data_IF_580098241640
#
_entry.id   IF_580098241640
#
_cell.length_a   1.000
_cell.length_b   1.000
_cell.length_c   1.000
_cell.angle_alpha   90.00
_cell.angle_beta   90.00
_cell.angle_gamma   90.00
#
_symmetry.space_group_name_H-M   'P 1'
#
loop_
_entity.id
_entity.type
_entity.pdbx_description
1 polymer ?
#
# COMPACT_ATOMS: atom_id res chain seq x y z
N UNK A 1 -4.74 -28.14 9.34
CA UNK A 1 -3.62 -28.22 8.43
C UNK A 1 -3.28 -26.87 7.37
N UNK A 2 -2.00 -26.36 8.26
CA UNK A 2 -1.62 -25.16 7.49
C UNK A 2 -0.65 -25.13 6.08
N UNK A 3 -1.14 -25.07 4.67
CA UNK A 3 -0.68 -25.95 3.95
C UNK A 3 0.75 -25.05 3.87
N UNK A 4 1.99 -26.28 3.48
CA UNK A 4 2.98 -25.88 3.19
C UNK A 4 3.47 -24.67 2.37
N UNK A 5 2.84 -24.15 1.49
CA UNK A 5 2.85 -23.18 0.28
C UNK A 5 3.19 -21.86 1.74
N UNK A 6 2.05 -21.86 2.62
CA UNK A 6 2.10 -20.40 3.39
C UNK A 6 2.82 -20.38 4.03
N UNK A 7 3.82 -21.90 4.68
CA UNK A 7 4.70 -22.08 5.53
C UNK A 7 5.95 -21.67 5.19
N UNK A 8 6.28 -21.94 3.85
CA UNK A 8 7.70 -21.69 3.21
C UNK A 8 7.14 -20.18 2.67
N UNK A 9 6.40 -19.84 2.45
CA UNK A 9 6.14 -18.15 1.88
C UNK A 9 6.95 -17.43 2.84
N UNK A 10 7.44 -17.23 4.06
CA UNK A 10 8.39 -16.18 4.66
C UNK A 10 9.56 -16.71 4.21
N UNK A 11 9.94 -17.50 4.07
CA UNK A 11 11.41 -18.18 3.85
C UNK A 11 11.98 -17.75 2.59
N UNK A 12 10.83 -17.62 1.11
CA UNK A 12 10.99 -16.79 0.08
C UNK A 12 11.41 -15.46 0.09
N UNK A 13 10.52 -14.94 0.82
CA UNK A 13 9.88 -13.64 1.06
C UNK A 13 11.41 -12.66 1.85
N UNK A 14 11.74 -13.47 2.71
CA UNK A 14 13.12 -13.11 3.83
C UNK A 14 14.56 -13.22 2.72
N UNK A 15 14.75 -14.00 1.58
CA UNK A 15 15.75 -14.36 1.39
C UNK A 15 15.89 -13.07 -0.03
N UNK A 16 14.99 -12.73 -0.39
CA UNK A 16 15.22 -11.85 -1.40
C UNK A 16 15.67 -10.72 -1.17
N UNK A 17 16.98 -10.80 -1.81
CA UNK A 17 17.76 -9.06 -1.68
C UNK A 17 16.76 -7.78 -1.95
N UNK A 18 16.47 -7.00 -1.41
CA UNK A 18 15.74 -5.61 -1.70
C UNK A 18 17.00 -4.31 -2.27
N UNK A 19 18.07 -4.42 -1.50
CA UNK A 19 19.24 -3.41 -1.87
C UNK A 19 19.58 -2.84 -2.35
N UNK A 20 18.61 -2.87 -4.34
CA UNK A 20 19.02 -1.95 -4.98
C UNK A 20 17.54 -1.38 -5.52
N UNK A 21 16.89 -1.63 -4.47
CA UNK A 21 16.15 0.10 -4.24
C UNK A 21 14.51 -0.09 -4.80
N UNK A 22 14.62 -0.43 -5.92
CA UNK A 22 13.02 -0.57 -7.39
C UNK A 22 12.02 -0.92 -6.37
N UNK A 23 11.96 -1.63 -5.14
CA UNK A 23 11.15 -2.73 -4.89
C UNK A 23 11.47 -2.48 -3.28
N UNK A 24 11.77 -1.68 -2.51
CA UNK A 24 11.95 -2.53 -1.00
C UNK A 24 10.28 -2.27 -0.91
N UNK A 25 9.91 -3.74 -0.31
CA UNK A 25 8.54 -4.03 0.67
C UNK A 25 8.77 -2.93 1.86
N UNK A 26 7.36 -2.26 2.19
CA UNK A 26 7.35 -1.48 2.93
C UNK A 26 6.29 -1.66 4.03
N UNK A 27 6.26 -2.19 5.54
CA UNK A 27 5.33 -2.42 6.34
C UNK A 27 4.33 -1.52 6.70
N UNK A 28 3.13 -1.60 6.77
CA UNK A 28 2.27 -0.06 7.75
C UNK A 28 1.96 -0.82 8.93
N UNK A 29 2.21 0.34 9.88
CA UNK A 29 1.45 0.07 11.21
C UNK A 29 -0.06 0.52 11.20
N UNK A 30 -0.76 -0.25 11.64
CA UNK A 30 -1.74 -0.50 11.53
C UNK A 30 -2.62 -1.55 12.79
N UNK A 31 -4.33 -1.23 13.16
CA UNK A 31 -4.55 -1.96 14.09
C UNK A 31 -4.86 -3.65 13.79
N UNK A 32 -5.26 -3.73 12.81
CA UNK A 32 -5.71 -4.88 12.11
C UNK A 32 -5.04 -4.80 10.38
N UNK A 33 -5.49 -6.26 10.11
CA UNK A 33 -5.28 -6.55 8.30
C UNK A 33 -6.51 -5.49 8.06
N UNK A 34 -7.10 -5.96 8.27
CA UNK A 34 -8.66 -5.50 7.40
C UNK A 34 -8.14 -3.91 7.74
N UNK A 35 -8.29 -3.12 8.58
CA UNK A 35 -8.03 -1.81 8.24
C UNK A 35 -6.53 -1.47 7.03
N UNK A 36 -5.78 -2.04 7.48
CA UNK A 36 -4.61 -1.99 6.52
C UNK A 36 -5.63 -2.31 4.74
N UNK A 37 -5.99 -3.59 4.49
CA UNK A 37 -6.27 -3.80 3.44
C UNK A 37 -7.50 -2.64 2.85
N UNK A 38 -8.50 -1.70 3.84
CA UNK A 38 -9.13 -0.47 3.49
C UNK A 38 -8.53 0.80 3.47
N UNK A 39 -6.91 0.73 3.58
CA UNK A 39 -6.55 1.67 3.65
C UNK A 39 -6.46 3.00 4.89
N UNK A 40 -6.55 2.77 5.70
CA UNK A 40 -6.79 3.52 6.77
C UNK A 40 -5.64 3.67 8.07
N UNK A 41 -4.61 3.25 7.21
CA UNK A 41 -3.06 3.22 7.34
C UNK A 41 -2.11 3.34 6.87
N UNK A 42 -1.51 4.88 6.88
CA UNK A 42 -0.63 5.23 5.17
C UNK A 42 0.14 6.16 5.49
N UNK A 43 0.91 6.33 6.76
CA UNK A 43 1.62 7.31 7.43
C UNK A 43 2.54 6.55 7.81
N UNK A 44 4.16 7.17 7.49
CA UNK A 44 5.19 6.50 7.84
C UNK A 44 5.74 7.33 9.07
N UNK A 45 5.65 8.17 9.75
CA UNK A 45 5.76 8.92 10.62
C UNK A 45 5.63 8.36 12.06
N UNK A 46 6.21 9.35 13.07
CA UNK A 46 7.03 8.40 14.31
C UNK A 46 6.93 6.64 14.15
N UNK A 47 7.98 6.43 13.38
CA UNK A 47 8.05 4.57 13.02
C UNK A 47 6.55 3.98 12.32
N UNK A 48 5.73 4.29 11.72
CA UNK A 48 4.94 4.07 11.00
C UNK A 48 4.81 3.43 9.95
N UNK A 49 6.07 3.60 9.57
CA UNK A 49 6.78 2.57 8.67
C UNK A 49 8.49 1.71 9.01
N UNK A 50 8.13 0.20 8.36
CA UNK A 50 9.35 -0.66 8.51
C UNK A 50 9.57 -1.27 7.19
N UNK A 51 11.02 -1.06 6.80
CA UNK A 51 11.68 -2.53 5.10
C UNK A 51 11.18 -3.39 5.86
N UNK A 52 10.65 -4.11 5.20
CA UNK A 52 10.23 -5.72 5.12
C UNK A 52 11.91 -6.65 4.39
N UNK A 53 12.53 -7.04 5.16
CA UNK A 53 13.64 -8.08 4.29
C UNK A 53 14.88 -8.45 5.44
N UNK A 54 15.70 -9.46 5.22
CA UNK A 54 16.28 -9.69 6.39
C UNK A 54 17.66 -8.94 6.07
N UNK A 55 18.08 -8.99 4.44
CA UNK A 55 19.32 -8.30 4.31
C UNK A 55 19.43 -6.40 4.82
N UNK A 56 18.03 -6.31 5.09
CA UNK A 56 17.24 -4.52 5.07
C UNK A 56 17.98 -4.58 6.98
N UNK A 57 17.31 -5.88 7.54
CA UNK A 57 17.29 -5.32 9.36
C UNK A 57 18.92 -5.82 9.70
N UNK A 58 19.73 -6.74 8.75
CA UNK A 58 20.81 -7.61 9.61
C UNK A 58 22.25 -6.07 9.00
N UNK A 59 22.01 -5.28 7.80
CA UNK A 59 22.62 -4.49 7.77
C UNK A 59 23.17 -3.38 8.59
N UNK A 60 22.22 -3.03 9.99
CA UNK A 60 22.26 -2.03 10.73
C UNK A 60 22.75 -2.65 12.04
N UNK A 61 23.83 -1.73 13.15
CA UNK A 61 24.52 -2.02 14.02
C UNK A 61 22.99 -1.59 14.80
N UNK A 62 21.98 -2.13 14.74
CA UNK A 62 20.61 -1.58 15.55
C UNK A 62 20.60 -3.11 16.48
N UNK A 63 21.08 -2.93 17.89
CA UNK A 63 20.42 -3.79 18.80
C UNK A 63 19.04 -3.60 18.64
N UNK A 64 18.41 -4.91 18.53
CA UNK A 64 17.25 -5.51 18.17
C UNK A 64 16.68 -5.11 19.96
N UNK A 65 15.57 -4.02 19.93
CA UNK A 65 15.32 -3.61 21.17
C UNK A 65 14.30 -4.70 21.14
N UNK A 66 14.58 -5.07 22.54
CA UNK A 66 13.60 -6.23 23.14
C UNK A 66 12.53 -6.21 22.80
N UNK A 67 11.97 -7.19 22.31
CA UNK A 67 10.41 -7.48 21.34
C UNK A 67 9.44 -5.98 21.58
N UNK A 68 9.63 -4.50 21.10
CA UNK A 68 8.49 -4.25 20.88
C UNK A 68 7.56 -5.06 20.45
N UNK A 69 6.52 -5.93 20.95
CA UNK A 69 5.38 -6.23 20.39
C UNK A 69 4.93 -5.09 20.43
N UNK A 70 5.06 -4.31 19.11
CA UNK A 70 4.37 -3.55 18.74
C UNK A 70 2.70 -3.45 19.01
N UNK A 71 1.82 -2.72 19.98
CA UNK A 71 0.41 -3.00 20.58
C UNK A 71 -0.27 -3.36 19.19
N UNK A 72 0.43 -2.79 18.17
CA UNK A 72 -0.28 -2.79 16.47
C UNK A 72 0.79 -3.56 15.73
N UNK A 73 0.15 -4.48 15.00
CA UNK A 73 0.98 -5.28 13.93
C UNK A 73 1.21 -4.38 12.31
N UNK A 74 2.32 -4.33 12.22
CA UNK A 74 2.88 -3.89 10.73
C UNK A 74 2.19 -4.67 9.32
N UNK A 75 1.90 -4.30 8.39
CA UNK A 75 1.20 -5.09 7.43
C UNK A 75 1.40 -4.45 6.15
N UNK A 76 1.91 -5.30 5.48
CA UNK A 76 2.12 -4.81 3.78
C UNK A 76 1.44 -6.02 2.93
N UNK A 77 1.57 -5.84 1.57
CA UNK A 77 1.15 -7.44 0.51
C UNK A 77 2.18 -7.16 -0.05
N UNK A 78 2.15 -8.52 -0.60
CA UNK A 78 2.97 -9.31 -1.59
C UNK A 78 2.64 -10.10 -2.98
N UNK A 79 3.42 -9.67 -3.64
CA UNK A 79 2.97 -10.34 -5.18
C UNK A 79 3.11 -11.79 -4.78
N UNK A 80 2.34 -12.78 -5.88
CA UNK A 80 3.05 -14.08 -5.97
C UNK A 80 3.91 -14.89 -6.61
N UNK A 81 4.50 -13.50 -6.98
CA UNK A 81 5.91 -13.85 -7.97
C UNK A 81 6.95 -13.29 -7.54
N UNK A 82 8.25 -13.76 -7.41
CA UNK A 82 9.84 -13.08 -6.84
C UNK A 82 9.64 -11.78 -8.26
N UNK A 83 9.98 -10.56 -8.13
CA UNK A 83 10.62 -10.20 -6.25
C UNK A 83 9.07 -10.32 -5.34
N UNK A 84 8.04 -10.52 -5.65
CA UNK A 84 7.07 -10.70 -4.96
C UNK A 84 6.88 -9.31 -4.48
N UNK A 85 6.71 -8.60 -5.56
CA UNK A 85 6.64 -6.69 -5.12
C UNK A 85 5.39 -6.17 -5.57
N UNK A 86 5.33 -5.36 -4.98
CA UNK A 86 3.74 -4.14 -4.47
C UNK A 86 4.00 -3.09 -4.59
N UNK A 87 2.94 -2.01 -5.25
CA UNK A 87 3.15 -0.39 -4.90
C UNK A 87 1.65 -0.46 -4.49
N UNK A 88 1.76 0.04 -3.49
CA UNK A 88 0.79 0.92 -2.91
C UNK A 88 0.22 2.22 -3.14
N UNK A 89 -1.06 2.20 -2.91
CA UNK A 89 -1.56 3.67 -2.93
C UNK A 89 -2.57 3.67 -2.12
N UNK A 90 -2.50 4.71 -1.04
CA UNK A 90 -4.15 5.08 -0.33
C UNK A 90 -5.09 6.61 -1.09
N UNK A 91 -5.87 5.89 -1.74
CA UNK A 91 -6.53 6.76 -2.13
C UNK A 91 -8.04 7.17 -1.18
N UNK A 92 -7.85 8.68 -0.86
CA UNK A 92 -8.54 9.17 -0.12
C UNK A 92 -9.68 10.40 -0.58
N UNK A 93 -10.78 9.80 -1.06
CA UNK A 93 -12.26 10.32 -0.98
C UNK A 93 -12.98 11.22 0.14
N UNK A 94 -12.88 12.66 0.13
CA UNK A 94 -13.52 13.36 1.22
C UNK A 94 -15.14 13.94 0.02
N UNK A 95 -16.23 13.13 1.14
CA UNK A 95 -17.37 13.50 0.18
C UNK A 95 -18.43 14.39 0.93
N UNK A 96 -19.04 14.99 -0.04
CA UNK A 96 -20.09 16.34 0.13
C UNK A 96 -21.08 15.61 1.52
N UNK A 97 -21.52 16.75 2.37
CA UNK A 97 -22.12 16.52 3.53
C UNK A 97 -23.08 15.50 3.43
N UNK A 98 -23.63 14.54 4.11
CA UNK A 98 -24.72 13.72 4.25
C UNK A 98 -24.63 12.86 2.75
N UNK A 99 -23.82 12.57 1.96
CA UNK A 99 -23.29 11.84 0.52
C UNK A 99 -22.36 10.70 1.73
N UNK A 100 -23.23 9.75 1.16
CA UNK A 100 -22.92 8.14 1.90
C UNK A 100 -22.16 7.57 -0.04
N UNK A 101 -20.27 7.19 0.31
CA UNK A 101 -19.85 7.42 -1.12
C UNK A 101 -19.20 5.90 -0.70
N UNK A 102 -19.33 4.79 0.27
CA UNK A 102 -19.30 3.68 0.71
C UNK A 102 -19.69 2.63 -0.30
N UNK A 103 -17.85 1.97 -0.94
CA UNK A 103 -18.34 1.07 -1.70
C UNK A 103 -18.44 1.19 -3.49
N UNK A 104 -17.65 2.92 -3.37
CA UNK A 104 -17.79 3.37 -4.68
C UNK A 104 -16.42 2.88 -5.26
N UNK A 105 -16.16 2.56 -6.57
CA UNK A 105 -14.72 1.92 -7.29
C UNK A 105 -14.03 3.50 -7.64
N UNK A 106 -12.87 4.10 -7.26
CA UNK A 106 -11.77 4.60 -7.90
C UNK A 106 -11.32 3.92 -9.06
N UNK A 107 -11.43 4.57 -10.04
CA UNK A 107 -10.64 3.57 -10.91
C UNK A 107 -8.91 4.76 -11.17
N UNK A 108 -8.17 4.60 -11.40
CA UNK A 108 -6.84 5.08 -11.61
C UNK A 108 -6.33 4.12 -12.90
N UNK A 109 -6.34 5.71 -13.44
CA UNK A 109 -4.90 4.80 -14.91
C UNK A 109 -3.43 5.01 -14.87
N UNK A 110 -2.82 3.88 -15.23
CA UNK A 110 -1.61 3.66 -15.00
C UNK A 110 -0.82 3.49 -16.26
N UNK A 111 0.45 4.19 -16.36
CA UNK A 111 1.15 3.46 -17.89
C UNK A 111 1.94 1.86 -17.18
N UNK A 112 1.95 1.62 -17.83
CA UNK A 112 2.27 -0.15 -18.11
C UNK A 112 4.25 -0.63 -18.40
N UNK A 113 4.44 -1.20 -18.62
CA UNK A 113 5.84 -1.46 -18.56
C UNK A 113 5.92 -1.68 -20.10
N UNK A 114 5.03 -1.84 -21.02
CA UNK A 114 4.93 -2.12 -22.24
C UNK A 114 4.33 -0.87 -22.86
N UNK A 115 4.24 0.49 -22.05
CA UNK A 115 4.17 1.61 -22.48
C UNK A 115 2.38 1.76 -23.24
N UNK A 116 1.67 0.66 -22.55
CA UNK A 116 -0.05 0.95 -22.57
C UNK A 116 -0.67 1.29 -21.65
N UNK A 117 -1.52 1.62 -21.39
CA UNK A 117 -2.55 2.62 -20.54
C UNK A 117 -3.43 1.08 -20.04
N UNK A 118 -3.46 0.90 -18.50
CA UNK A 118 -4.41 0.07 -17.77
C UNK A 118 -4.64 0.74 -16.70
N UNK A 119 -6.02 0.30 -16.39
CA UNK A 119 -7.27 0.99 -15.43
C UNK A 119 -7.34 -0.62 -13.98
N UNK A 120 -6.63 0.48 -12.97
CA UNK A 120 -6.50 0.03 -12.04
C UNK A 120 -7.63 0.70 -11.04
N UNK A 121 -8.12 -0.36 -9.69
CA UNK A 121 -9.03 0.62 -9.17
C UNK A 121 -9.03 -0.07 -7.55
N UNK A 122 -10.02 0.40 -6.84
CA UNK A 122 -10.06 0.28 -4.94
C UNK A 122 -11.34 0.90 -4.87
N UNK A 123 -11.66 0.09 -3.91
CA UNK A 123 -13.14 0.38 -2.96
C UNK A 123 -12.95 1.34 -1.90
N UNK A 124 -13.79 2.29 -1.73
CA UNK A 124 -14.08 2.97 -0.90
C UNK A 124 -14.85 2.62 0.41
N UNK A 125 -14.30 2.69 1.44
CA UNK A 125 -14.75 2.31 2.62
C UNK A 125 -14.49 3.84 3.82
N UNK A 126 -15.74 3.70 4.56
CA UNK A 126 -15.53 5.02 5.40
C UNK A 126 -14.53 4.96 6.60
N UNK A 127 -13.91 5.69 6.08
CA UNK A 127 -13.27 5.67 7.44
C UNK A 127 -13.13 7.06 8.84
N UNK A 128 -14.52 7.76 8.28
CA UNK A 128 -14.79 9.17 9.04
C UNK A 128 -16.01 9.41 8.95
N UNK A 129 -16.62 10.77 9.12
CA UNK A 129 -17.45 11.57 8.79
C UNK A 129 -17.70 11.73 7.92
N UNK A 130 -17.34 12.48 6.19
CA UNK A 130 -17.48 12.42 4.83
C UNK A 130 -15.97 11.90 4.40
N UNK A 131 -14.91 11.80 5.31
CA UNK A 131 -13.53 10.91 4.70
C UNK A 131 -14.04 9.06 4.41
N UNK A 132 -13.36 9.13 3.29
CA UNK A 132 -13.49 7.21 2.60
C UNK A 132 -12.20 7.01 2.03
N UNK A 133 -11.89 5.80 2.32
CA UNK A 133 -10.71 5.57 2.05
C UNK A 133 -10.30 4.00 1.08
N UNK A 134 -9.68 3.74 0.11
CA UNK A 134 -9.58 2.94 -0.33
C UNK A 134 -7.60 2.43 -0.26
N UNK A 135 -7.43 1.11 -0.15
CA UNK A 135 -6.10 0.29 -0.94
C UNK A 135 -5.95 0.05 -1.85
N UNK A 136 -5.40 0.65 -2.78
CA UNK A 136 -4.93 -0.02 -4.40
C UNK A 136 -3.49 -0.10 -4.41
N UNK A 137 -3.47 -1.47 -4.64
CA UNK A 137 -2.40 -2.74 -4.59
C UNK A 137 -1.92 -2.90 -6.01
N UNK A 138 -1.05 -2.33 -6.84
CA UNK A 138 -0.60 -2.62 -8.12
C UNK A 138 0.76 -3.28 -8.25
N UNK A 139 1.03 -4.63 -8.49
CA UNK A 139 2.10 -5.23 -9.25
C UNK A 139 3.37 -4.37 -9.49
N UNK A 140 4.14 -4.53 -9.30
CA UNK A 140 5.44 -4.17 -9.86
C UNK A 140 5.75 -4.24 -11.08
N UNK A 141 5.82 -5.35 -11.50
CA UNK A 141 5.90 -5.94 -13.22
C UNK A 141 5.04 -5.76 -14.00
N UNK A 142 3.34 -5.17 -13.78
CA UNK A 142 2.76 -4.71 -14.48
C UNK A 142 3.18 -3.01 -14.45
N UNK A 143 3.65 -2.28 -13.29
CA UNK A 143 3.60 -0.63 -13.13
C UNK A 143 5.00 -0.01 -13.89
N UNK A 144 4.93 1.19 -15.09
CA UNK A 144 6.12 1.29 -15.19
C UNK A 144 6.78 2.49 -14.53
N UNK A 145 6.04 3.35 -13.74
CA UNK A 145 6.20 4.16 -13.39
C UNK A 145 5.08 4.82 -11.91
N UNK A 146 5.47 4.14 -11.00
CA UNK A 146 4.84 4.70 -9.63
C UNK A 146 4.31 5.64 -9.51
N UNK A 147 4.99 6.90 -9.95
CA UNK A 147 4.94 8.40 -9.69
C UNK A 147 3.72 8.95 -10.20
N UNK A 148 3.47 8.51 -11.40
CA UNK A 148 3.06 9.32 -12.80
C UNK A 148 1.31 8.75 -12.77
N UNK A 149 0.53 8.02 -12.10
CA UNK A 149 -0.87 7.65 -12.07
C UNK A 149 -1.73 8.76 -12.00
N UNK A 150 -1.89 9.45 -12.75
CA UNK A 150 -2.65 10.69 -12.62
C UNK A 150 -3.36 10.66 -13.76
N UNK A 151 -4.96 9.97 -13.51
CA UNK A 151 -6.31 10.00 -13.66
C UNK A 151 -7.34 9.49 -12.71
N UNK A 152 -7.85 9.48 -12.12
CA UNK A 152 -9.04 9.10 -11.37
C UNK A 152 -9.94 9.43 -11.79
N UNK A 153 -11.01 8.48 -12.00
CA UNK A 153 -12.42 8.54 -12.28
C UNK A 153 -13.27 7.57 -11.39
N UNK A 154 -14.57 7.45 -11.66
CA UNK A 154 -15.74 6.56 -10.72
C UNK A 154 -16.74 6.64 -11.60
N UNK A 155 -17.47 5.31 -11.43
CA UNK A 155 -18.71 5.09 -11.86
C UNK A 155 -19.73 5.73 -12.03
N UNK A 156 -19.29 7.04 -11.08
CA UNK A 156 -20.89 7.96 -10.97
C UNK A 156 -20.09 9.21 -11.22
N UNK A 157 -21.37 10.44 -11.13
CA UNK A 157 -20.98 11.29 -11.52
C UNK A 157 -20.06 12.27 -9.98
N UNK A 158 -18.70 11.99 -9.98
CA UNK A 158 -17.36 12.73 -8.88
C UNK A 158 -17.75 13.72 -8.49
N UNK A 159 -17.96 15.08 -9.73
CA UNK A 159 -18.32 16.72 -8.84
C UNK A 159 -19.74 16.50 -8.08
N UNK A 160 -20.65 15.68 -8.25
CA UNK A 160 -21.99 15.84 -7.26
C UNK A 160 -21.27 15.01 -6.16
N UNK A 161 -20.28 13.91 -5.84
CA UNK A 161 -20.51 13.24 -4.79
C UNK A 161 -19.21 13.36 -4.08
N UNK A 162 -18.07 13.67 -4.63
CA UNK A 162 -16.58 14.38 -4.03
C UNK A 162 -16.58 15.59 -3.89
N UNK A 163 -16.12 16.26 -2.53
CA UNK A 163 -15.77 17.39 -2.34
C UNK A 163 -14.03 17.19 -3.43
N UNK A 164 -13.29 16.28 -3.27
CA UNK A 164 -12.16 16.06 -3.31
C UNK A 164 -11.72 14.47 -3.39
N UNK A 165 -11.13 14.31 -4.37
CA UNK A 165 -10.09 13.00 -4.18
C UNK A 165 -8.77 13.21 -4.70
N UNK A 166 -7.98 12.51 -3.66
CA UNK A 166 -6.59 11.94 -3.36
C UNK A 166 -5.62 10.99 -3.71
N UNK A 167 -4.57 10.62 -4.32
CA UNK A 167 -3.84 9.29 -4.59
C UNK A 167 -2.93 9.42 -3.93
N UNK A 168 -2.68 9.14 -2.85
CA UNK A 168 -1.37 9.11 -2.20
C UNK A 168 -0.33 7.52 -2.07
N UNK A 169 0.74 7.69 -2.94
CA UNK A 169 2.09 6.41 -2.97
C UNK A 169 2.02 6.53 -1.91
N UNK A 170 2.22 5.12 -1.53
CA UNK A 170 2.66 4.71 0.05
C UNK A 170 4.10 4.00 0.10
N UNK A 171 4.38 3.33 -0.69
CA UNK A 171 5.61 2.10 -1.43
C UNK A 171 7.06 3.03 -1.63
N UNK A 172 7.05 4.34 -1.12
CA UNK A 172 8.50 5.63 -1.15
C UNK A 172 8.97 5.16 -0.28
N UNK A 173 9.93 3.97 -0.79
CA UNK A 173 11.25 3.97 0.13
C UNK A 173 12.29 5.08 0.07
N UNK A 174 12.30 6.53 -0.24
CA UNK A 174 12.77 7.08 0.62
C UNK A 174 12.67 7.67 1.94
N UNK A 175 14.00 6.84 2.03
CA UNK A 175 14.19 6.57 3.51
C UNK A 175 15.40 7.61 4.38
N UNK A 176 15.40 8.78 3.18
CA UNK A 176 16.37 9.92 3.53
C UNK A 176 15.30 10.91 4.40
N UNK A 177 14.15 10.41 5.11
CA UNK A 177 13.16 11.36 5.88
C UNK A 177 14.50 10.50 7.12
N UNK A 178 15.72 10.82 7.81
CA UNK A 178 16.54 10.59 8.78
C UNK A 178 15.82 11.63 10.02
#
# INVERSE_FOLDING_TARGET
FEDICDHSRVSELLTVDYSEGVCQPLAYKCDNYSSFSKGFCSSCENNGCRPFGLSIQTNVNKTILTSEVADKGYYLKTSGESPYCEHHYQIVGECNTGVNCEGIMIYIMGKTSNSSHEWFSAKLTKMNDNIYTGLLTINSKKFADPFKATFAFSTINISRQFKQIEVKYMSNANIEVR
#
